data_IF_289440173016
#
_entry.id   IF_289440173016
#
_cell.length_a   1.000
_cell.length_b   1.000
_cell.length_c   1.000
_cell.angle_alpha   90.00
_cell.angle_beta   90.00
_cell.angle_gamma   90.00
#
_symmetry.space_group_name_H-M   'P 1'
#
loop_
_entity.id
_entity.type
_entity.pdbx_description
1 polymer ?
#
# COMPACT_ATOMS: atom_id res chain seq x y z
N UNK A 1 -6.32 10.34 36.10
CA UNK A 1 -7.05 9.22 35.21
C UNK A 1 -8.15 10.08 34.48
N UNK A 2 -8.26 10.27 33.27
CA UNK A 2 -8.94 10.76 32.27
C UNK A 2 -8.44 10.41 30.97
N UNK A 3 -9.61 9.15 30.48
CA UNK A 3 -9.70 8.96 29.35
C UNK A 3 -9.86 9.39 28.32
N UNK A 4 -8.99 9.89 27.22
CA UNK A 4 -9.20 10.01 25.93
C UNK A 4 -8.54 9.35 24.61
N UNK A 5 -9.51 8.34 24.65
CA UNK A 5 -9.42 7.28 23.61
C UNK A 5 -9.87 8.41 22.00
N UNK A 6 -9.01 9.12 21.76
CA UNK A 6 -8.83 9.15 20.14
C UNK A 6 -8.16 7.96 19.48
N UNK A 7 -8.81 7.19 19.39
CA UNK A 7 -8.56 6.04 18.65
C UNK A 7 -8.11 6.35 17.21
N UNK A 8 -6.91 6.62 16.86
CA UNK A 8 -5.90 6.90 15.83
C UNK A 8 -6.66 6.21 14.44
N UNK A 9 -7.89 6.98 14.11
CA UNK A 9 -8.28 6.42 12.62
C UNK A 9 -6.70 5.34 11.65
N UNK A 10 -7.14 3.92 11.67
CA UNK A 10 -6.11 3.51 11.03
C UNK A 10 -5.29 3.66 9.52
N UNK A 11 -3.88 3.57 9.50
CA UNK A 11 -3.14 3.99 8.17
C UNK A 11 -4.38 4.02 7.01
N UNK A 12 -4.45 2.73 6.68
CA UNK A 12 -5.20 2.23 5.24
C UNK A 12 -6.34 3.11 5.42
N UNK A 13 -7.20 3.44 6.64
CA UNK A 13 -8.17 4.14 6.08
C UNK A 13 -8.20 5.86 6.28
N UNK A 14 -7.33 6.28 6.79
CA UNK A 14 -6.75 7.74 6.52
C UNK A 14 -6.45 7.76 5.14
N UNK A 15 -5.81 6.83 4.54
CA UNK A 15 -5.34 7.02 3.20
C UNK A 15 -6.46 6.96 1.76
N UNK A 16 -7.15 5.64 2.72
CA UNK A 16 -8.16 5.86 1.60
C UNK A 16 -9.45 6.85 1.71
N UNK A 17 -10.01 7.41 2.59
CA UNK A 17 -10.36 8.36 2.62
C UNK A 17 -9.98 9.66 2.14
N UNK A 18 -8.40 10.14 2.11
CA UNK A 18 -7.83 11.23 1.55
C UNK A 18 -8.14 10.99 0.06
N UNK A 19 -7.60 10.03 -0.47
CA UNK A 19 -7.34 9.27 -1.78
C UNK A 19 -9.22 9.66 -2.89
N UNK A 20 -10.43 8.94 -1.72
CA UNK A 20 -11.40 9.34 -2.18
C UNK A 20 -12.00 10.95 -2.06
N UNK A 21 -11.85 11.52 -1.20
CA UNK A 21 -12.14 12.72 -1.27
C UNK A 21 -11.47 13.48 -2.51
N UNK A 22 -9.73 13.33 -2.56
CA UNK A 22 -9.88 14.08 -4.11
C UNK A 22 -10.31 13.37 -5.41
N UNK A 23 -10.50 12.19 -5.83
CA UNK A 23 -11.07 11.55 -6.43
C UNK A 23 -12.32 11.93 -7.14
N UNK A 24 -13.12 12.45 -5.85
CA UNK A 24 -14.66 13.01 -5.87
C UNK A 24 -14.84 14.38 -6.68
N UNK A 25 -13.09 14.85 -7.07
CA UNK A 25 -13.43 16.21 -7.43
C UNK A 25 -13.23 15.92 -9.36
N UNK A 26 -13.09 14.91 -9.57
CA UNK A 26 -12.65 14.36 -11.24
C UNK A 26 -13.83 13.96 -11.54
N UNK A 27 -14.45 14.18 -13.13
CA UNK A 27 -15.40 13.91 -13.86
C UNK A 27 -15.83 12.73 -13.43
N UNK A 28 -17.24 11.77 -13.08
CA UNK A 28 -17.64 10.55 -13.37
C UNK A 28 -17.46 9.63 -14.32
N UNK A 29 -17.47 10.28 -15.30
CA UNK A 29 -17.18 9.70 -16.69
C UNK A 29 -15.91 8.84 -16.76
N UNK A 30 -14.70 10.36 -15.92
CA UNK A 30 -13.38 9.48 -16.37
C UNK A 30 -13.36 8.19 -15.30
N UNK A 31 -13.74 8.44 -13.87
CA UNK A 31 -13.88 7.77 -12.72
C UNK A 31 -14.10 6.24 -13.19
N UNK A 32 -15.30 6.55 -13.75
CA UNK A 32 -16.64 5.39 -14.43
C UNK A 32 -15.36 4.41 -15.07
N UNK A 33 -14.62 4.77 -16.36
CA UNK A 33 -13.94 3.95 -17.07
C UNK A 33 -13.03 3.25 -16.19
N UNK A 34 -12.23 3.97 -15.57
CA UNK A 34 -11.25 3.12 -14.62
C UNK A 34 -11.65 1.84 -13.69
N UNK A 35 -13.13 1.95 -13.15
CA UNK A 35 -14.19 1.17 -12.42
C UNK A 35 -13.94 0.03 -13.14
N UNK A 36 -15.05 0.29 -14.52
CA UNK A 36 -15.18 -0.60 -15.68
C UNK A 36 -14.27 -1.36 -15.57
N UNK A 37 -12.75 -1.18 -16.03
CA UNK A 37 -11.48 -1.53 -15.97
C UNK A 37 -11.19 -2.80 -15.20
N UNK A 38 -11.54 -1.71 -13.53
CA UNK A 38 -11.30 -2.58 -12.26
C UNK A 38 -11.84 -4.10 -12.27
N UNK A 39 -13.56 -3.79 -12.97
CA UNK A 39 -14.33 -4.61 -12.38
C UNK A 39 -14.63 -5.95 -13.76
N UNK A 40 -14.11 -5.39 -14.85
CA UNK A 40 -13.61 -6.94 -15.84
C UNK A 40 -12.37 -7.64 -15.36
N UNK A 41 -11.85 -6.98 -14.34
CA UNK A 41 -10.19 -7.95 -14.54
C UNK A 41 -10.85 -8.70 -13.21
N UNK A 42 -11.93 -8.61 -12.86
CA UNK A 42 -12.52 -10.16 -11.69
C UNK A 42 -12.71 -11.37 -12.54
N UNK A 43 -12.20 -11.91 -11.79
CA UNK A 43 -12.43 -13.63 -12.95
C UNK A 43 -13.22 -14.34 -11.96
N UNK A 44 -13.90 -15.59 -12.99
CA UNK A 44 -14.83 -16.87 -12.67
C UNK A 44 -14.52 -16.99 -10.96
N UNK A 45 -13.21 -17.31 -10.64
CA UNK A 45 -13.18 -17.97 -9.14
C UNK A 45 -13.55 -16.70 -8.29
N UNK A 46 -13.71 -15.55 -9.16
CA UNK A 46 -14.14 -13.72 -7.83
C UNK A 46 -12.83 -13.33 -7.53
N UNK A 47 -11.72 -13.66 -7.54
CA UNK A 47 -10.39 -13.22 -6.88
C UNK A 47 -10.20 -11.75 -8.68
N UNK A 48 -9.89 -11.43 -8.18
CA UNK A 48 -8.94 -10.44 -9.35
C UNK A 48 -7.72 -10.47 -9.84
N UNK A 49 -7.79 -11.06 -11.25
CA UNK A 49 -6.62 -11.16 -11.95
C UNK A 49 -5.76 -10.77 -12.13
N UNK A 50 -4.15 -11.11 -12.14
CA UNK A 50 -2.96 -10.66 -12.01
C UNK A 50 -2.66 -10.99 -13.46
N UNK A 51 -1.11 -10.58 -14.02
CA UNK A 51 -0.61 -10.50 -15.55
C UNK A 51 -1.10 -11.79 -15.95
N UNK A 52 -0.58 -13.12 -14.85
CA UNK A 52 -1.01 -14.18 -15.49
C UNK A 52 -2.26 -14.77 -15.34
N UNK A 53 -3.00 -14.17 -14.93
CA UNK A 53 -4.42 -14.26 -16.21
C UNK A 53 -5.61 -14.83 -14.81
N UNK A 54 -4.89 -15.79 -14.04
CA UNK A 54 -5.81 -16.26 -12.70
C UNK A 54 -6.17 -15.56 -11.28
N UNK A 55 -7.25 -15.96 -10.79
CA UNK A 55 -7.45 -15.07 -9.57
C UNK A 55 -6.53 -15.15 -8.53
N UNK A 56 -5.76 -13.57 -8.27
CA UNK A 56 -4.47 -13.69 -7.37
C UNK A 56 -4.81 -12.67 -5.93
N UNK A 57 -4.62 -13.30 -4.90
CA UNK A 57 -5.00 -12.47 -3.43
C UNK A 57 -4.28 -11.09 -3.21
N UNK A 58 -2.69 -11.05 -3.94
CA UNK A 58 -1.91 -9.70 -4.08
C UNK A 58 -2.93 -8.67 -5.12
N UNK A 59 -3.40 -9.05 -6.16
CA UNK A 59 -4.06 -8.27 -7.46
C UNK A 59 -5.85 -8.00 -6.58
N UNK A 60 -6.11 -8.82 -6.05
CA UNK A 60 -7.37 -8.63 -5.40
C UNK A 60 -7.37 -7.83 -4.66
N UNK A 61 -6.33 -7.34 -3.45
CA UNK A 61 -6.12 -6.26 -2.56
C UNK A 61 -5.84 -5.36 -3.47
N UNK A 62 -5.25 -5.07 -4.50
CA UNK A 62 -5.47 -3.59 -5.18
C UNK A 62 -6.37 -3.25 -5.52
N UNK A 63 -7.53 -4.44 -6.49
CA UNK A 63 -8.88 -3.99 -6.99
C UNK A 63 -9.52 -3.64 -5.91
N UNK A 64 -10.24 -4.48 -4.66
CA UNK A 64 -11.00 -3.63 -3.54
C UNK A 64 -10.44 -2.95 -3.14
N UNK A 65 -9.25 -2.44 -2.81
CA UNK A 65 -8.72 -1.02 -2.61
C UNK A 65 -9.31 0.13 -3.39
N UNK A 66 -8.88 -0.08 -4.46
CA UNK A 66 -8.92 0.98 -5.66
C UNK A 66 -10.86 1.21 -5.85
N UNK A 67 -11.38 0.13 -5.85
CA UNK A 67 -12.96 0.11 -5.79
C UNK A 67 -13.88 0.80 -4.89
N UNK A 68 -13.14 0.70 -3.56
CA UNK A 68 -13.38 0.93 -2.73
C UNK A 68 -13.79 2.81 -2.24
N UNK A 69 -12.41 3.21 -3.02
CA UNK A 69 -12.05 4.57 -3.09
C UNK A 69 -12.30 5.14 -4.34
N UNK A 70 -13.29 4.81 -5.15
CA UNK A 70 -13.72 5.10 -6.60
C UNK A 70 -15.36 4.79 -6.94
N UNK A 71 -15.73 4.35 -5.68
CA UNK A 71 -17.35 4.19 -5.23
C UNK A 71 -17.77 2.99 -4.90
N UNK A 72 -17.12 1.78 -4.31
CA UNK A 72 -17.10 0.99 -3.72
C UNK A 72 -17.28 -0.32 -4.68
N UNK A 73 -17.35 -1.77 -4.23
CA UNK A 73 -17.76 -2.43 -4.57
C UNK A 73 -18.92 -2.92 -4.95
N UNK A 74 -19.73 -3.11 -6.43
CA UNK A 74 -20.95 -3.91 -6.17
C UNK A 74 -21.31 -4.90 -5.90
N UNK A 75 -23.24 -5.05 -5.52
CA UNK A 75 -23.28 -6.37 -4.80
C UNK A 75 -22.60 -7.60 -5.14
N UNK A 76 -23.24 -7.99 -6.93
CA UNK A 76 -22.63 -9.01 -7.31
C UNK A 76 -21.49 -9.65 -7.74
N UNK A 77 -20.45 -8.69 -7.71
CA UNK A 77 -18.99 -8.55 -7.78
C UNK A 77 -18.22 -9.07 -6.38
N UNK A 78 -18.99 -8.23 -5.15
CA UNK A 78 -18.85 -8.66 -3.49
C UNK A 78 -19.26 -10.31 -3.26
N UNK A 79 -20.32 -10.72 -3.56
CA UNK A 79 -20.82 -12.06 -3.86
C UNK A 79 -19.65 -12.94 -4.43
N UNK A 80 -19.04 -12.81 -5.14
CA UNK A 80 -17.73 -13.74 -6.09
C UNK A 80 -16.51 -13.50 -5.25
N UNK A 81 -16.48 -12.26 -4.89
CA UNK A 81 -15.24 -12.41 -4.30
C UNK A 81 -15.50 -12.70 -3.06
N UNK A 82 -16.67 -12.84 -1.97
CA UNK A 82 -16.86 -13.96 -0.79
C UNK A 82 -16.57 -15.36 -1.01
N UNK A 83 -16.97 -15.95 -1.74
CA UNK A 83 -16.40 -17.10 -2.39
C UNK A 83 -15.11 -17.50 -2.75
N UNK A 84 -14.66 -16.92 -3.13
CA UNK A 84 -12.61 -16.10 -3.78
C UNK A 84 -12.20 -16.38 -2.31
N UNK A 85 -12.42 -15.91 -1.03
CA UNK A 85 -12.02 -15.39 -0.15
C UNK A 85 -12.13 -16.61 0.89
N UNK A 86 -13.32 -17.25 1.20
CA UNK A 86 -13.48 -18.59 1.57
C UNK A 86 -12.61 -19.96 0.94
N UNK A 87 -12.33 -19.94 -0.37
CA UNK A 87 -11.35 -20.96 -0.59
C UNK A 87 -9.77 -20.75 -0.32
N UNK A 88 -9.28 -19.61 0.48
CA UNK A 88 -8.06 -19.29 0.73
C UNK A 88 -8.35 -19.71 2.39
N UNK A 89 -7.14 -20.27 3.01
CA UNK A 89 -6.93 -20.34 4.42
C UNK A 89 -5.79 -19.14 4.93
N UNK A 90 -6.87 -18.01 5.71
CA UNK A 90 -5.92 -17.25 6.11
C UNK A 90 -4.18 -17.57 6.63
N UNK A 91 -4.48 -18.51 7.68
CA UNK A 91 -3.35 -18.69 8.48
C UNK A 91 -2.20 -19.20 8.02
N UNK A 92 -2.52 -20.13 6.41
CA UNK A 92 -1.42 -20.22 5.47
C UNK A 92 -0.33 -19.30 4.75
N UNK A 93 -1.10 -17.99 4.72
CA UNK A 93 -0.75 -17.08 4.02
C UNK A 93 0.53 -16.31 4.07
N UNK A 94 1.49 -15.86 3.25
CA UNK A 94 2.34 -14.36 3.59
C UNK A 94 1.70 -13.44 4.02
N UNK A 95 2.86 -12.67 5.11
CA UNK A 95 2.39 -11.24 5.56
C UNK A 95 1.40 -10.36 4.40
N UNK A 96 2.08 -10.27 3.08
CA UNK A 96 1.24 -9.75 2.05
C UNK A 96 -0.20 -9.92 1.59
N UNK A 97 -0.73 -11.33 1.26
CA UNK A 97 -1.44 -12.09 0.75
C UNK A 97 -2.16 -11.91 2.14
N UNK A 98 -2.18 -11.86 3.23
CA UNK A 98 -3.03 -11.94 4.15
C UNK A 98 -3.35 -10.61 4.60
N UNK A 99 -2.56 -9.29 4.30
CA UNK A 99 -3.18 -8.32 4.16
C UNK A 99 -3.96 -7.92 2.75
N UNK A 100 -3.80 -8.39 1.59
CA UNK A 100 -4.70 -8.45 0.97
C UNK A 100 -6.35 -8.90 1.30
N UNK A 101 -6.23 -10.47 2.00
CA UNK A 101 -6.96 -11.07 2.45
C UNK A 101 -8.12 -10.35 3.40
N UNK A 102 -7.29 -10.02 3.79
CA UNK A 102 -7.93 -9.12 5.63
C UNK A 102 -8.55 -8.09 4.93
N UNK A 103 -8.16 -7.01 4.30
CA UNK A 103 -9.14 -5.76 3.77
C UNK A 103 -10.05 -6.24 2.68
N UNK A 104 -10.25 -7.53 1.92
CA UNK A 104 -10.94 -7.96 1.13
C UNK A 104 -12.13 -8.18 2.22
N UNK A 105 -11.87 -8.97 3.08
CA UNK A 105 -12.83 -9.30 3.90
C UNK A 105 -13.85 -8.14 4.48
N UNK A 106 -12.86 -7.27 4.86
CA UNK A 106 -13.22 -6.13 5.70
C UNK A 106 -14.67 -5.26 4.75
N UNK A 107 -13.65 -5.29 3.59
CA UNK A 107 -15.13 -4.57 2.32
C UNK A 107 -16.02 -5.36 1.97
N UNK A 108 -15.93 -6.61 1.98
CA UNK A 108 -16.72 -7.71 1.65
C UNK A 108 -18.11 -7.31 2.98
N UNK A 109 -17.61 -7.50 4.36
CA UNK A 109 -18.15 -7.69 5.57
C UNK A 109 -18.99 -5.77 4.92
N UNK A 110 -18.52 -4.80 4.94
CA UNK A 110 -18.90 -3.51 4.98
C UNK A 110 -19.99 -3.08 4.20
N UNK A 111 -19.91 -4.07 2.79
CA UNK A 111 -20.82 -4.40 1.45
C UNK A 111 -21.86 -5.02 1.68
N UNK A 112 -21.76 -6.29 2.14
CA UNK A 112 -22.45 -7.26 2.44
C UNK A 112 -23.38 -7.39 3.46
N UNK A 113 -23.00 -6.52 4.51
CA UNK A 113 -23.11 -7.75 6.21
C UNK A 113 -23.23 -9.29 6.52
N UNK A 114 -22.36 -9.76 5.51
CA UNK A 114 -22.27 -11.27 5.16
C UNK A 114 -20.73 -11.50 6.05
N UNK A 115 -20.99 -12.40 7.24
CA UNK A 115 -19.44 -12.68 8.20
C UNK A 115 -18.62 -12.98 7.10
N UNK A 116 -17.11 -12.68 7.51
CA UNK A 116 -15.87 -13.20 6.53
C UNK A 116 -14.83 -13.60 7.48
N UNK A 117 -14.42 -12.39 8.54
CA UNK A 117 -13.88 -12.11 9.77
C UNK A 117 -14.91 -12.36 10.97
N UNK A 118 -16.07 -11.75 11.00
CA UNK A 118 -17.23 -12.17 11.84
C UNK A 118 -17.83 -13.42 12.32
N UNK A 119 -17.39 -14.45 11.19
CA UNK A 119 -17.85 -15.17 11.30
C UNK A 119 -16.24 -16.34 11.89
N UNK A 120 -15.48 -15.66 12.10
CA UNK A 120 -14.26 -16.59 12.53
C UNK A 120 -14.10 -17.27 14.20
N UNK A 121 -13.28 -17.63 14.17
CA UNK A 121 -13.49 -17.83 15.78
C UNK A 121 -12.43 -16.57 16.98
N UNK A 122 -12.93 -16.41 17.78
CA UNK A 122 -12.37 -15.14 18.61
C UNK A 122 -10.91 -15.35 18.72
N UNK A 123 -10.23 -16.48 18.67
CA UNK A 123 -8.86 -17.03 18.81
C UNK A 123 -8.10 -16.67 17.28
N UNK A 124 -8.96 -16.15 16.06
CA UNK A 124 -8.28 -16.08 14.87
C UNK A 124 -7.17 -14.92 14.95
N UNK A 125 -7.71 -14.32 15.69
CA UNK A 125 -6.63 -12.46 15.59
C UNK A 125 -5.38 -13.28 16.60
N UNK A 126 -5.53 -13.57 17.15
CA UNK A 126 -4.43 -14.24 18.19
C UNK A 126 -3.47 -15.77 17.64
N UNK A 127 -4.08 -16.09 16.85
CA UNK A 127 -3.05 -17.09 15.52
C UNK A 127 -2.87 -16.14 14.67
N UNK A 128 -3.28 -15.43 13.49
CA UNK A 128 -2.35 -14.78 12.97
C UNK A 128 -1.32 -13.73 13.61
N UNK A 129 -1.73 -13.68 14.56
CA UNK A 129 -0.39 -12.55 15.51
C UNK A 129 0.74 -13.87 15.59
N UNK A 130 0.20 -14.95 16.09
CA UNK A 130 1.39 -15.50 16.62
C UNK A 130 1.81 -16.53 15.42
N UNK A 131 1.49 -16.38 14.50
CA UNK A 131 1.68 -16.79 12.72
C UNK A 131 2.78 -15.57 12.61
N UNK A 132 2.75 -14.19 12.87
CA UNK A 132 3.50 -13.25 11.74
C UNK A 132 4.96 -13.45 12.84
N UNK A 133 4.73 -13.38 14.25
CA UNK A 133 5.64 -13.66 14.42
C UNK A 133 6.86 -14.71 14.79
N UNK A 134 6.74 -15.77 14.07
CA UNK A 134 7.57 -16.52 13.66
C UNK A 134 8.54 -15.74 12.29
N UNK A 135 8.06 -14.68 11.68
CA UNK A 135 8.88 -14.37 11.13
C UNK A 135 10.11 -13.17 11.30
N UNK A 136 9.55 -12.77 12.94
CA UNK A 136 10.12 -11.72 13.74
C UNK A 136 12.10 -12.42 13.88
N UNK A 137 12.67 -11.71 13.33
CA UNK A 137 14.21 -11.50 13.25
C UNK A 137 14.68 -11.47 14.52
N UNK A 138 15.98 -11.95 14.47
CA UNK A 138 17.41 -10.82 15.60
C UNK A 138 17.75 -9.13 15.33
N UNK A 139 16.89 -8.79 14.28
CA UNK A 139 17.85 -7.39 14.17
C UNK A 139 16.65 -6.71 14.47
N UNK A 140 15.36 -7.23 14.77
CA UNK A 140 14.27 -6.43 15.25
C UNK A 140 13.16 -6.15 14.00
N UNK A 141 13.53 -6.52 12.78
CA UNK A 141 12.36 -6.66 11.45
C UNK A 141 11.39 -7.72 11.46
N UNK A 142 10.64 -7.75 10.33
CA UNK A 142 10.59 -9.20 10.12
C UNK A 142 11.00 -9.55 8.47
N UNK A 143 11.38 -10.68 8.45
CA UNK A 143 11.73 -11.87 7.39
C UNK A 143 10.41 -12.21 6.74
N UNK A 144 10.57 -12.36 5.62
CA UNK A 144 9.51 -12.88 4.17
C UNK A 144 9.03 -14.19 4.75
N UNK A 145 9.80 -14.82 5.24
CA UNK A 145 9.51 -16.72 5.59
C UNK A 145 10.23 -16.59 6.96
N UNK A 146 9.85 -17.71 7.55
CA UNK A 146 10.46 -18.70 8.79
C UNK A 146 12.35 -18.69 8.77
N UNK A 147 12.46 -19.38 7.48
CA UNK A 147 13.69 -19.67 7.65
C UNK A 147 14.85 -18.15 7.59
N UNK A 148 13.93 -16.74 7.24
CA UNK A 148 14.79 -15.93 6.61
C UNK A 148 15.53 -15.53 8.60
N UNK A 149 16.89 -14.99 7.70
CA UNK A 149 18.00 -14.60 8.65
C UNK A 149 18.17 -13.12 9.59
N UNK A 150 17.24 -12.38 7.73
CA UNK A 150 17.30 -10.80 8.10
C UNK A 150 15.70 -10.40 7.86
N UNK A 151 15.65 -9.21 8.87
CA UNK A 151 14.37 -8.27 8.37
C UNK A 151 14.19 -7.11 7.16
N UNK A 152 13.30 -7.55 6.46
CA UNK A 152 12.84 -6.64 5.18
C UNK A 152 12.32 -5.49 5.46
N UNK A 153 12.54 -4.23 5.20
CA UNK A 153 11.83 -3.14 5.62
C UNK A 153 10.26 -3.35 5.08
N UNK A 154 10.46 -3.55 3.55
CA UNK A 154 8.52 -3.78 3.40
C UNK A 154 8.17 -4.77 3.77
N UNK A 155 8.55 -5.84 4.48
CA UNK A 155 8.13 -6.91 5.10
C UNK A 155 7.17 -6.91 6.37
N UNK A 156 8.44 -5.82 7.31
CA UNK A 156 7.75 -5.37 8.45
C UNK A 156 6.59 -4.45 8.26
N UNK A 157 6.80 -3.37 7.51
CA UNK A 157 5.48 -2.79 7.08
C UNK A 157 4.23 -3.20 6.76
N UNK A 158 4.29 -4.26 6.03
CA UNK A 158 3.37 -5.70 5.91
C UNK A 158 2.85 -5.83 7.20
N UNK A 159 3.29 -6.36 7.79
CA UNK A 159 3.33 -7.16 9.15
C UNK A 159 2.43 -5.96 9.60
N UNK A 160 3.02 -4.80 10.01
CA UNK A 160 2.51 -3.68 10.74
C UNK A 160 1.19 -3.07 10.61
N UNK A 161 0.92 -3.27 9.28
CA UNK A 161 -0.63 -2.84 9.03
C UNK A 161 -1.35 -4.13 9.02
N UNK A 162 -1.07 -5.71 8.95
CA UNK A 162 -1.98 -6.58 9.54
C UNK A 162 -2.05 -6.52 10.96
N UNK A 163 -1.32 -6.30 11.49
CA UNK A 163 -1.29 -6.00 13.34
C UNK A 163 -2.10 -4.74 13.63
N UNK A 164 -2.15 -3.83 12.97
CA UNK A 164 -3.12 -2.56 12.51
C UNK A 164 -4.39 -2.73 12.22
N UNK A 165 -4.87 -3.56 11.30
CA UNK A 165 -5.85 -3.56 10.90
C UNK A 165 -6.55 -4.88 11.52
N UNK A 166 -6.13 -5.61 12.56
CA UNK A 166 -6.73 -7.05 13.56
C UNK A 166 -6.82 -6.21 14.92
N UNK A 167 -6.43 -4.50 15.13
CA UNK A 167 -6.30 -4.23 16.54
C UNK A 167 -5.57 -4.24 17.38
N UNK A 168 -4.51 -4.72 16.92
CA UNK A 168 -3.35 -5.40 18.05
C UNK A 168 -2.53 -4.31 17.45
N UNK A 169 -1.40 -4.32 19.16
CA UNK A 169 0.08 -3.80 19.21
C UNK A 169 1.05 -4.18 18.60
N UNK A 170 1.81 -3.80 17.66
CA UNK A 170 2.94 -4.89 17.18
C UNK A 170 4.00 -5.07 18.70
N UNK A 171 4.20 -6.13 19.09
CA UNK A 171 4.96 -6.25 19.99
C UNK A 171 6.69 -6.00 19.76
N UNK A 172 7.42 -5.59 20.57
CA UNK A 172 8.50 -5.18 20.67
C UNK A 172 8.97 -4.02 19.65
N UNK A 173 7.92 -2.91 19.98
CA UNK A 173 8.17 -1.38 19.80
C UNK A 173 9.79 -0.63 19.10
N UNK A 174 10.47 -0.88 20.30
CA UNK A 174 11.55 -0.27 20.32
C UNK A 174 13.07 -1.19 19.56
N UNK A 175 12.57 -2.34 19.38
CA UNK A 175 13.07 -3.19 18.53
C UNK A 175 13.51 -2.63 16.93
N UNK A 176 11.67 -2.57 16.50
CA UNK A 176 11.63 -2.02 15.00
C UNK A 176 12.02 -0.70 15.07
N UNK A 177 11.50 -0.17 15.63
CA UNK A 177 12.54 0.87 15.58
C UNK A 177 14.02 1.56 15.18
N UNK A 178 13.91 0.64 16.32
CA UNK A 178 16.10 0.74 15.77
C UNK A 178 16.44 -0.44 15.00
N UNK A 179 15.46 -1.33 14.20
CA UNK A 179 15.89 -1.79 13.32
C UNK A 179 15.64 -1.01 11.72
N UNK A 180 14.74 -0.31 12.01
CA UNK A 180 14.64 1.11 10.69
C UNK A 180 15.61 1.85 10.63
N UNK A 181 15.83 2.67 12.19
CA UNK A 181 16.93 3.81 12.41
C UNK A 181 18.03 2.70 11.17
N UNK A 182 18.95 1.03 11.64
CA UNK A 182 19.63 0.71 10.73
C UNK A 182 19.10 0.76 9.24
N UNK A 183 18.26 0.99 8.92
CA UNK A 183 18.23 0.97 7.56
C UNK A 183 18.54 2.16 6.86
N UNK A 184 18.42 3.11 7.28
CA UNK A 184 18.55 4.48 6.92
C UNK A 184 20.06 4.40 5.96
N UNK A 185 20.56 5.33 4.90
CA UNK A 185 21.65 5.46 4.53
C UNK A 185 22.29 6.95 4.34
N UNK A 186 22.81 7.37 4.51
CA UNK A 186 23.89 8.72 4.29
C UNK A 186 23.15 9.60 2.82
N UNK A 187 22.24 8.63 2.61
CA UNK A 187 21.42 9.07 1.20
C UNK A 187 20.17 10.26 1.80
N UNK A 188 19.91 9.88 3.04
CA UNK A 188 19.14 10.27 3.95
C UNK A 188 17.50 9.09 3.84
N UNK A 189 17.77 8.27 2.56
CA UNK A 189 16.70 7.16 2.43
C UNK A 189 16.74 6.47 3.26
N UNK A 190 15.50 5.18 3.10
CA UNK A 190 15.66 3.79 3.66
C UNK A 190 16.20 2.41 2.53
N UNK A 191 16.77 1.29 3.32
CA UNK A 191 17.14 0.07 2.28
C UNK A 191 15.83 -1.07 2.32
N UNK A 192 15.71 -1.71 1.13
CA UNK A 192 15.13 -2.72 1.49
C UNK A 192 15.50 -4.03 2.87
N UNK A 193 16.69 -4.09 2.62
CA UNK A 193 17.65 -5.01 3.70
C UNK A 193 19.04 -4.31 3.91
N UNK A 194 19.60 -5.09 4.83
CA UNK A 194 20.94 -4.36 5.60
C UNK A 194 21.63 -4.35 4.40
N UNK A 195 22.56 -5.42 3.98
CA UNK A 195 23.63 -5.20 2.83
C UNK A 195 23.25 -4.02 1.61
N UNK A 196 22.21 -4.01 1.78
CA UNK A 196 22.07 -2.81 -0.08
C UNK A 196 22.53 -1.61 0.86
N UNK A 197 23.38 -0.75 -0.33
CA UNK A 197 24.03 0.94 0.17
C UNK A 197 23.46 1.99 -0.91
N UNK A 198 22.08 2.14 -1.25
CA UNK A 198 22.01 2.59 -1.49
C UNK A 198 20.51 2.91 -1.46
N UNK A 199 19.32 3.72 -0.96
CA UNK A 199 18.12 3.95 -0.29
C UNK A 199 17.19 3.76 -1.63
N UNK A 200 16.02 3.34 -2.06
CA UNK A 200 15.09 3.07 -2.79
C UNK A 200 13.74 3.88 -2.08
N UNK A 201 12.93 4.90 -3.26
CA UNK A 201 11.45 5.58 -2.93
C UNK A 201 10.50 4.50 -1.96
N UNK A 202 10.48 3.48 -2.52
CA UNK A 202 9.25 2.50 -1.18
C UNK A 202 10.03 1.80 -0.18
N UNK A 203 11.43 1.68 -0.14
CA UNK A 203 11.48 0.92 1.32
C UNK A 203 11.52 2.53 2.20
N UNK A 204 11.82 3.60 1.38
CA UNK A 204 11.70 4.97 2.27
C UNK A 204 10.65 5.21 2.59
N UNK A 205 9.69 5.33 2.08
CA UNK A 205 7.93 5.61 2.66
C UNK A 205 7.43 4.52 3.06
N UNK A 206 7.74 3.11 3.09
CA UNK A 206 7.26 2.12 4.11
C UNK A 206 7.89 2.62 5.40
N UNK A 207 9.49 3.32 5.86
CA UNK A 207 10.01 3.17 6.58
C UNK A 207 9.63 4.37 7.35
N UNK A 208 9.39 5.25 6.49
CA UNK A 208 8.34 6.80 6.94
C UNK A 208 7.25 6.15 7.88
N UNK A 209 6.22 5.79 7.13
CA UNK A 209 4.93 5.33 7.69
C UNK A 209 4.99 4.85 8.85
N UNK A 210 5.98 3.38 9.38
CA UNK A 210 6.37 3.02 10.43
C UNK A 210 6.55 4.14 11.21
N UNK A 211 7.51 4.77 11.40
CA UNK A 211 8.15 5.24 11.86
C UNK A 211 7.38 6.46 12.30
N UNK A 212 6.38 7.15 11.61
CA UNK A 212 5.29 7.61 12.27
C UNK A 212 4.08 7.40 12.93
N UNK A 213 3.40 5.93 12.57
CA UNK A 213 2.62 5.36 12.95
C UNK A 213 3.20 4.64 14.21
N UNK A 214 4.43 4.64 14.89
CA UNK A 214 5.29 3.87 15.90
C UNK A 214 5.75 5.43 16.63
N UNK A 215 5.49 6.44 16.57
CA UNK A 215 5.50 7.89 17.20
C UNK A 215 7.44 8.01 17.11
N UNK A 216 7.94 7.28 16.24
CA UNK A 216 9.47 7.59 16.52
C UNK A 216 9.80 8.28 14.96
N UNK A 217 9.43 9.04 14.04
CA UNK A 217 9.89 10.17 13.01
C UNK A 217 9.90 11.55 13.83
N UNK A 218 11.11 11.84 13.91
CA UNK A 218 11.36 12.72 14.52
C UNK A 218 11.52 14.36 13.25
N UNK A 219 12.21 15.36 13.35
CA UNK A 219 12.58 15.70 12.48
C UNK A 219 13.82 15.97 11.58
N UNK A 220 14.50 15.36 12.59
CA UNK A 220 16.18 14.62 11.78
C UNK A 220 15.76 13.93 10.57
N UNK A 221 15.61 12.85 10.56
CA UNK A 221 14.87 12.00 9.93
C UNK A 221 13.95 12.52 8.73
N UNK A 222 12.73 13.17 8.97
CA UNK A 222 11.90 13.82 8.10
C UNK A 222 12.68 14.53 6.66
N UNK A 223 13.48 14.93 7.41
CA UNK A 223 14.21 16.36 6.77
C UNK A 223 15.07 15.38 5.84
N UNK A 224 15.74 14.51 6.36
CA UNK A 224 16.77 13.44 5.35
C UNK A 224 15.76 12.84 4.79
N UNK A 225 13.85 12.05 5.05
CA UNK A 225 13.75 11.28 3.91
C UNK A 225 13.31 12.22 2.96
N UNK A 226 13.04 13.74 2.97
CA UNK A 226 12.57 14.92 1.71
C UNK A 226 13.81 15.26 1.27
N UNK A 227 14.83 15.08 1.45
CA UNK A 227 16.01 15.20 1.15
C UNK A 227 16.16 14.20 0.04
N UNK A 228 16.32 12.68 0.13
CA UNK A 228 16.13 11.55 -0.70
C UNK A 228 15.33 11.84 -1.10
N UNK A 229 13.79 12.24 -1.51
CA UNK A 229 13.00 12.11 -2.06
C UNK A 229 13.09 13.31 -3.49
N UNK A 230 13.54 14.43 -2.61
CA UNK A 230 14.09 15.52 -3.76
C UNK A 230 15.02 14.65 -4.85
N UNK A 231 16.22 14.07 -4.39
CA UNK A 231 17.44 12.97 -5.47
C UNK A 231 16.45 12.38 -6.34
N UNK A 232 15.32 11.73 -5.93
CA UNK A 232 14.75 10.43 -6.66
C UNK A 232 13.57 11.31 -7.50
N UNK A 233 13.17 12.49 -7.86
CA UNK A 233 12.35 13.24 -8.41
C UNK A 233 13.02 13.45 -9.75
N UNK A 234 12.32 12.68 -10.82
CA UNK A 234 12.51 12.57 -12.26
C UNK A 234 11.97 13.55 -13.28
N UNK A 235 12.68 13.75 -14.11
CA UNK A 235 12.56 14.90 -15.09
C UNK A 235 10.79 14.57 -15.68
N UNK A 236 10.88 13.57 -16.04
CA UNK A 236 9.27 13.13 -16.76
C UNK A 236 8.24 13.67 -15.46
N UNK A 237 8.39 13.97 -14.67
CA UNK A 237 7.55 14.72 -13.43
C UNK A 237 7.02 13.59 -12.21
N UNK A 238 7.08 12.53 -12.44
CA UNK A 238 7.11 11.43 -11.13
C UNK A 238 8.71 11.24 -10.65
N UNK A 239 8.81 10.12 -9.24
CA UNK A 239 9.36 9.73 -8.62
C UNK A 239 10.17 7.83 -9.41
N UNK A 240 11.66 8.31 -9.34
CA UNK A 240 12.15 7.23 -9.38
C UNK A 240 12.03 5.63 -8.40
N UNK A 241 12.55 4.74 -9.13
CA UNK A 241 12.78 3.84 -7.70
C UNK A 241 13.61 3.90 -6.77
N UNK A 242 14.98 4.63 -7.26
CA UNK A 242 16.05 5.37 -6.93
C UNK A 242 16.86 5.51 -7.53
N UNK A 243 18.35 6.52 -7.20
CA UNK A 243 19.21 7.39 -7.85
C UNK A 243 19.57 6.70 -9.00
N UNK A 244 20.06 4.69 -9.42
CA UNK A 244 20.36 4.79 -10.61
C UNK A 244 19.37 4.56 -11.78
N UNK A 245 18.15 4.21 -11.36
CA UNK A 245 17.01 3.96 -12.29
C UNK A 245 16.80 5.43 -12.93
N UNK A 246 16.98 5.70 -14.18
CA UNK A 246 16.89 6.88 -14.62
C UNK A 246 15.29 7.58 -15.12
N UNK A 247 14.13 6.59 -14.60
CA UNK A 247 12.74 6.27 -15.07
C UNK A 247 11.94 6.51 -14.08
N UNK A 248 10.62 7.82 -14.20
CA UNK A 248 10.20 7.19 -13.59
C UNK A 248 8.92 5.96 -12.81
N UNK A 249 8.72 5.74 -12.30
CA UNK A 249 7.45 4.45 -12.18
C UNK A 249 6.07 4.79 -11.73
N UNK A 250 5.21 4.42 -11.53
CA UNK A 250 3.74 5.09 -11.21
C UNK A 250 3.71 4.49 -9.79
N UNK A 251 4.48 3.30 -9.19
CA UNK A 251 4.49 2.62 -7.54
C UNK A 251 5.44 3.97 -7.05
N UNK A 252 6.47 3.83 -7.22
CA UNK A 252 7.60 5.10 -7.02
C UNK A 252 6.90 6.63 -7.00
N UNK A 253 6.23 6.49 -7.40
CA UNK A 253 5.48 8.46 -7.86
C UNK A 253 4.59 8.18 -6.62
N UNK A 254 4.02 7.24 -6.84
CA UNK A 254 2.92 7.20 -5.28
C UNK A 254 3.47 7.23 -4.05
N UNK A 255 3.98 6.58 -4.04
CA UNK A 255 4.09 5.66 -2.46
C UNK A 255 5.19 7.44 -2.17
N UNK A 256 6.09 7.91 -2.67
CA UNK A 256 7.03 9.25 -3.01
C UNK A 256 6.06 10.17 -2.47
N UNK A 257 4.99 10.58 -3.38
CA UNK A 257 4.14 11.93 -3.59
C UNK A 257 3.38 11.80 -2.10
N UNK A 258 2.97 10.49 -1.63
CA UNK A 258 2.41 10.26 -0.23
C UNK A 258 2.91 10.46 0.79
N UNK A 259 4.48 10.09 0.56
CA UNK A 259 5.62 10.46 1.85
C UNK A 259 5.35 11.67 1.87
N UNK A 260 6.26 12.26 0.98
CA UNK A 260 6.45 13.87 1.40
C UNK A 260 5.06 14.85 1.56
N UNK A 261 3.83 14.37 0.72
CA UNK A 261 2.84 15.14 1.06
C UNK A 261 2.42 14.59 3.10
N UNK A 262 2.24 13.67 3.74
CA UNK A 262 2.61 13.84 4.97
C UNK A 262 3.72 14.21 5.88
N UNK A 263 5.12 14.28 5.30
CA UNK A 263 6.17 15.07 5.76
C UNK A 263 5.98 16.45 5.66
N UNK A 264 5.03 17.21 5.04
CA UNK A 264 4.50 18.27 5.21
C UNK A 264 4.80 19.09 3.71
N UNK A 265 6.03 18.13 2.82
CA UNK A 265 6.08 18.92 1.68
C UNK A 265 5.37 18.72 0.00
N UNK A 266 4.80 19.67 -0.31
CA UNK A 266 3.83 19.30 -1.45
C UNK A 266 4.44 19.88 -3.42
N UNK A 267 5.69 20.57 -2.77
CA UNK A 267 6.36 20.80 -3.57
C UNK A 267 7.56 20.97 -4.53
N UNK A 268 8.08 19.51 -4.25
CA UNK A 268 8.95 18.70 -4.51
C UNK A 268 8.50 18.47 -5.95
N UNK A 269 7.57 18.27 -6.91
CA UNK A 269 6.94 18.42 -8.25
C UNK A 269 5.77 18.90 -8.09
N UNK A 270 5.76 20.30 -9.53
CA UNK A 270 4.87 20.71 -9.51
C UNK A 270 3.54 19.93 -9.96
N UNK A 271 2.37 20.05 -9.51
CA UNK A 271 0.86 19.16 -9.56
C UNK A 271 1.09 18.86 -11.01
N UNK A 272 1.12 20.28 -11.74
CA UNK A 272 0.74 20.09 -13.33
C UNK A 272 1.89 19.14 -14.11
N UNK A 273 3.36 18.65 -13.39
CA UNK A 273 3.99 17.89 -14.05
C UNK A 273 3.53 16.45 -13.41
N UNK A 274 3.01 16.48 -12.33
CA UNK A 274 2.63 15.05 -12.41
C UNK A 274 1.42 14.48 -12.58
N UNK A 275 0.52 15.50 -13.18
CA UNK A 275 -0.95 15.32 -14.45
C UNK A 275 -0.48 14.61 -15.15
N UNK A 276 0.92 15.63 -15.80
CA UNK A 276 0.96 15.40 -17.31
C UNK A 276 1.70 14.10 -17.66
N UNK A 277 2.33 13.97 -16.28
CA UNK A 277 3.04 12.18 -16.25
C UNK A 277 2.44 11.16 -16.39
N UNK A 278 1.44 10.98 -15.70
CA UNK A 278 0.10 10.46 -14.83
C UNK A 278 -0.71 9.96 -15.59
N UNK A 279 -1.52 10.98 -16.48
CA UNK A 279 -2.74 11.13 -17.12
C UNK A 279 -1.69 11.03 -19.06
N UNK A 280 -0.88 11.40 -18.86
CA UNK A 280 -0.49 12.04 -20.61
C UNK A 280 0.76 10.58 -20.71
N UNK A 281 1.41 9.98 -19.74
CA UNK A 281 2.58 8.81 -19.49
C UNK A 281 1.85 7.58 -19.14
N UNK A 282 1.05 7.90 -18.40
CA UNK A 282 0.54 5.72 -17.04
C UNK A 282 -1.33 5.79 -17.48
N UNK A 283 -2.16 6.45 -17.64
CA UNK A 283 -3.59 6.69 -17.68
C UNK A 283 -3.43 5.73 -19.51
N UNK A 284 -4.69 4.79 -19.61
CA UNK A 284 -5.13 4.34 -20.87
C UNK A 284 -6.50 4.64 -21.19
N UNK A 285 -6.65 5.11 -22.20
CA UNK A 285 -8.00 5.51 -22.99
C UNK A 285 -9.03 4.47 -22.69
N UNK A 286 -8.43 2.82 -22.42
CA UNK A 286 -9.56 1.93 -22.20
C UNK A 286 -9.91 1.84 -20.61
N UNK A 287 -8.97 2.80 -19.60
CA UNK A 287 -9.54 2.43 -18.84
C UNK A 287 -8.08 1.51 -18.01
N UNK A 288 -7.62 1.84 -16.82
CA UNK A 288 -6.67 1.63 -16.04
C UNK A 288 -5.41 2.37 -16.32
N UNK A 289 -4.18 1.58 -15.31
CA UNK A 289 -3.10 2.35 -15.64
C UNK A 289 -2.02 2.06 -16.31
N UNK A 290 -0.75 2.33 -16.06
CA UNK A 290 0.24 0.98 -17.08
C UNK A 290 1.38 1.50 -15.53
N UNK A 291 2.08 0.72 -15.60
CA UNK A 291 3.31 0.84 -14.57
C UNK A 291 4.09 1.79 -15.11
N UNK A 292 4.86 2.24 -16.08
CA UNK A 292 5.47 2.76 -16.24
C UNK A 292 5.46 2.96 -18.04
N UNK A 293 6.43 4.28 -18.53
CA UNK A 293 5.91 4.64 -20.06
C UNK A 293 5.97 3.63 -21.16
N UNK A 294 7.01 2.60 -20.64
CA UNK A 294 7.15 1.77 -22.00
C UNK A 294 6.00 0.48 -22.20
N UNK A 295 5.68 0.78 -20.57
CA UNK A 295 4.31 -0.59 -20.63
C UNK A 295 3.71 -0.49 -21.38
N UNK A 296 2.97 -1.65 -22.04
CA UNK A 296 1.85 -1.60 -23.12
C UNK A 296 0.36 -1.77 -22.42
N UNK A 297 0.39 -2.36 -21.36
CA UNK A 297 -0.78 -2.60 -20.63
C UNK A 297 -1.53 -2.10 -19.65
N UNK A 298 -2.22 -1.84 -19.20
CA UNK A 298 -2.81 -1.47 -17.73
C UNK A 298 -2.84 -2.88 -17.31
N UNK A 299 -2.58 -2.60 -15.32
CA UNK A 299 -3.01 -3.96 -14.75
C UNK A 299 -3.84 -3.26 -13.54
N UNK A 300 -4.11 -4.18 -12.91
CA UNK A 300 -5.15 -3.45 -11.44
C UNK A 300 -4.58 -2.80 -10.50
N UNK A 301 -2.82 -3.52 -10.23
CA UNK A 301 -1.96 -2.84 -9.12
C UNK A 301 -1.60 -1.39 -9.72
N UNK A 302 -1.02 -1.21 -10.61
CA UNK A 302 -0.99 0.50 -11.20
C UNK A 302 -1.88 1.16 -11.15
N UNK A 303 -3.03 0.62 -11.73
CA UNK A 303 -4.31 1.61 -11.44
C UNK A 303 -4.93 1.99 -10.46
N UNK A 304 -4.58 0.94 -9.30
CA UNK A 304 -4.39 1.49 -8.07
C UNK A 304 -3.63 2.70 -7.57
N UNK A 305 -2.55 2.58 -8.12
CA UNK A 305 -1.45 3.82 -7.98
C UNK A 305 -1.90 4.79 -8.33
N UNK A 306 -2.31 4.64 -9.76
CA UNK A 306 -2.84 5.96 -10.55
C UNK A 306 -3.61 6.42 -9.93
N UNK A 307 -4.72 5.84 -9.35
CA UNK A 307 -5.95 6.26 -8.97
C UNK A 307 -5.80 7.22 -7.80
N UNK A 308 -4.44 6.65 -7.14
CA UNK A 308 -4.08 6.87 -5.80
C UNK A 308 -3.19 8.41 -5.59
N UNK A 309 -2.46 8.26 -6.88
CA UNK A 309 -1.93 9.96 -7.13
C UNK A 309 -2.80 10.71 -7.56
N UNK A 310 -3.53 10.96 -8.69
CA UNK A 310 -4.77 11.40 -8.73
C UNK A 310 -5.24 12.26 -7.69
N UNK A 311 -6.03 10.65 -6.65
CA UNK A 311 -6.78 10.92 -5.31
C UNK A 311 -5.75 12.48 -4.72
N UNK A 312 -4.19 12.38 -4.61
CA UNK A 312 -3.79 12.71 -3.64
C UNK A 312 -3.63 14.41 -4.12
N UNK A 313 -3.65 14.33 -5.39
CA UNK A 313 -3.46 15.48 -6.15
C UNK A 313 -4.62 16.01 -6.27
N UNK A 314 -5.59 15.82 -6.16
CA UNK A 314 -7.06 16.39 -6.03
C UNK A 314 -7.24 16.72 -4.17
N UNK A 315 -6.99 16.19 -3.48
CA UNK A 315 -7.04 16.27 -1.95
C UNK A 315 -7.12 17.49 -1.48
#
# INVERSE_FOLDING_TARGET
MEQGDGGSVMYLMRLADRVSRGLRKLPDEQLGRHREFLLRQQCDAGGFRGREGDGDLYYTGFAVRALAVTGGLPVENAARLHEFLKSADPLSLNAVDLLSWLYSAFVVEASRGVGVLSDRPEEFAAEVVRSLLQLRTADGGFSRTTEGAAGSTYQSFMCALVFELLGQQIPRRNALVQFLYDRQREDGGFVEIAPMKRSGTNPTAAAAALLTSLGAMDDEIAEDVLGFLTDVVSSEGGFQANTRIPFADGLSTFTGLLTAQDLGRRDLIPAEQILAYVRGGLELESGGFRGAVWDQQADVEYTFYGLGILGLLYS
#
